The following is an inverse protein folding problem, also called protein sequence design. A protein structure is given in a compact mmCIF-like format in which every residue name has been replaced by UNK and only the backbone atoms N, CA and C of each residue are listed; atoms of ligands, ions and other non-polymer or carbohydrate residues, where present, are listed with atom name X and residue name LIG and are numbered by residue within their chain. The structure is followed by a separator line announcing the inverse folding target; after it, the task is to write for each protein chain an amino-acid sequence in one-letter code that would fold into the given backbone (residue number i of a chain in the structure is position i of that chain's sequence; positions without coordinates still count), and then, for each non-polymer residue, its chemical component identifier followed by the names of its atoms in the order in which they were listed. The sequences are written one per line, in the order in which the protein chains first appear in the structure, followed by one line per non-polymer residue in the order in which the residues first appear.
data_IF_051868218622
#
_entry.id   IF_051868218622
#
_cell.length_a   1.000
_cell.length_b   1.000
_cell.length_c   1.000
_cell.angle_alpha   90.00
_cell.angle_beta   90.00
_cell.angle_gamma   90.00
#
_symmetry.space_group_name_H-M   'P 1'
#
loop_
_entity.id
_entity.type
_entity.pdbx_description
1 polymer ?
#
# COMPACT_ATOMS: atom_id res chain seq x y z
N UNK A 1 -54.98 3.86 -88.84
CA UNK A 1 -54.51 3.54 -90.09
C UNK A 1 -53.45 2.10 -89.37
N UNK A 2 -53.15 0.83 -89.79
CA UNK A 2 -53.05 0.37 -90.94
C UNK A 2 -50.90 0.26 -90.43
N UNK A 3 -50.48 -0.97 -90.20
CA UNK A 3 -49.97 -1.99 -90.63
C UNK A 3 -48.37 -1.47 -90.77
N UNK A 4 -47.28 -2.35 -90.53
CA UNK A 4 -46.67 -3.66 -90.54
C UNK A 4 -45.58 -3.56 -89.94
N UNK A 5 -45.07 -5.39 -89.72
CA UNK A 5 -43.85 -5.79 -89.34
C UNK A 5 -43.85 -6.04 -90.73
N UNK A 6 -42.00 -5.87 -90.94
CA UNK A 6 -41.18 -7.16 -90.85
C UNK A 6 -39.68 -6.96 -90.63
N UNK A 7 -38.96 -7.83 -89.98
CA UNK A 7 -37.51 -7.94 -90.27
C UNK A 7 -36.93 -8.51 -91.24
N UNK A 8 -36.04 -8.64 -91.79
CA UNK A 8 -34.66 -9.34 -91.14
C UNK A 8 -33.29 -9.34 -91.70
N UNK A 9 -32.30 -9.94 -91.08
CA UNK A 9 -30.84 -10.37 -91.82
C UNK A 9 -29.79 -10.21 -91.07
N UNK A 10 -29.25 -11.07 -90.80
CA UNK A 10 -27.58 -11.16 -90.85
C UNK A 10 -27.02 -10.16 -91.90
N UNK A 11 -25.44 -10.09 -91.39
CA UNK A 11 -24.34 -11.04 -92.18
C UNK A 11 -22.93 -9.57 -91.49
N UNK A 12 -22.21 -10.77 -90.64
CA UNK A 12 -20.75 -10.88 -91.14
C UNK A 12 -19.69 -9.59 -91.02
N UNK A 13 -18.89 -9.36 -89.60
CA UNK A 13 -17.39 -8.67 -90.16
C UNK A 13 -16.81 -8.20 -88.72
N UNK A 14 -15.71 -9.24 -88.67
CA UNK A 14 -14.58 -8.62 -88.04
C UNK A 14 -13.98 -8.38 -86.66
N UNK A 15 -13.18 -9.06 -85.69
CA UNK A 15 -12.89 -8.86 -84.23
C UNK A 15 -12.46 -7.31 -83.82
N UNK A 16 -12.49 -6.80 -82.89
CA UNK A 16 -11.69 -5.51 -82.19
C UNK A 16 -10.47 -6.56 -81.50
N UNK A 17 -9.18 -5.90 -81.37
CA UNK A 17 -7.67 -6.42 -81.10
C UNK A 17 -7.49 -5.63 -79.66
N UNK A 18 -6.70 -6.69 -79.28
CA UNK A 18 -5.96 -6.21 -77.88
C UNK A 18 -6.43 -6.45 -76.90
N UNK A 19 -6.61 -7.79 -76.18
CA UNK A 19 -5.48 -8.49 -74.99
C UNK A 19 -5.10 -7.18 -74.30
N UNK A 20 -6.08 -6.52 -73.58
CA UNK A 20 -5.97 -6.23 -72.41
C UNK A 20 -4.82 -7.09 -70.83
N UNK A 21 -3.54 -6.63 -71.17
CA UNK A 21 -2.92 -7.94 -70.12
C UNK A 21 -3.19 -8.02 -69.05
N UNK A 22 -3.96 -9.11 -68.17
CA UNK A 22 -4.48 -8.81 -66.83
C UNK A 22 -3.46 -8.51 -65.84
N UNK A 23 -3.49 -7.52 -64.93
CA UNK A 23 -3.04 -6.91 -64.03
C UNK A 23 -2.93 -7.95 -63.05
N UNK A 24 -2.10 -8.46 -62.89
CA UNK A 24 -0.97 -9.15 -61.65
C UNK A 24 -2.04 -9.04 -60.38
N UNK A 25 -3.12 -10.25 -60.15
CA UNK A 25 -3.64 -9.55 -59.08
C UNK A 25 -2.94 -9.75 -57.77
N UNK A 26 -3.01 -8.81 -56.54
CA UNK A 26 -1.59 -7.85 -55.92
C UNK A 26 -1.66 -9.61 -55.33
N UNK A 27 -0.35 -10.16 -54.83
CA UNK A 27 0.09 -11.71 -54.07
C UNK A 27 -0.64 -11.15 -52.80
N UNK A 28 -1.56 -12.29 -52.50
CA UNK A 28 -2.46 -12.98 -51.05
C UNK A 28 -1.18 -13.14 -50.36
N UNK A 29 -0.90 -13.20 -49.72
CA UNK A 29 -0.46 -13.41 -48.52
C UNK A 29 -0.25 -14.54 -48.12
N UNK A 30 0.40 -15.74 -48.54
CA UNK A 30 0.70 -17.15 -47.97
C UNK A 30 1.13 -17.07 -46.75
N UNK A 31 -0.06 -17.56 -45.96
CA UNK A 31 0.22 -17.87 -44.45
C UNK A 31 1.20 -18.75 -44.35
N UNK A 32 2.92 -18.15 -43.81
CA UNK A 32 3.57 -19.45 -43.74
C UNK A 32 3.43 -19.96 -42.57
N UNK A 33 3.70 -21.37 -42.26
CA UNK A 33 3.41 -22.22 -41.71
C UNK A 33 4.19 -21.73 -40.52
N UNK A 34 5.41 -20.60 -40.30
CA UNK A 34 5.87 -20.07 -39.39
C UNK A 34 5.44 -18.89 -38.74
N UNK A 35 4.23 -18.07 -39.80
CA UNK A 35 3.27 -17.47 -38.93
C UNK A 35 2.55 -18.14 -37.92
N UNK A 36 1.86 -19.04 -38.18
CA UNK A 36 1.01 -20.10 -37.59
C UNK A 36 1.59 -20.10 -36.28
N UNK A 37 3.11 -20.77 -36.73
CA UNK A 37 3.61 -21.45 -35.02
C UNK A 37 4.00 -20.22 -34.16
N UNK A 38 3.87 -19.13 -34.68
CA UNK A 38 4.81 -17.76 -33.53
C UNK A 38 3.55 -17.14 -33.05
N UNK A 39 1.99 -17.63 -34.18
CA UNK A 39 1.09 -17.28 -33.34
C UNK A 39 0.15 -18.05 -32.29
N UNK A 40 0.77 -19.34 -32.69
CA UNK A 40 0.58 -20.51 -31.51
C UNK A 40 1.42 -20.37 -30.20
N UNK A 41 2.52 -20.29 -30.50
CA UNK A 41 3.39 -19.37 -29.55
C UNK A 41 3.19 -18.73 -28.45
N UNK A 42 2.73 -17.34 -29.35
CA UNK A 42 2.47 -15.96 -29.20
C UNK A 42 0.49 -16.36 -27.71
N UNK A 43 -0.10 -17.05 -28.54
CA UNK A 43 -1.48 -17.36 -27.90
C UNK A 43 -1.05 -18.25 -26.88
N UNK A 44 -0.09 -19.35 -26.33
CA UNK A 44 0.16 -19.85 -25.45
C UNK A 44 0.95 -19.06 -24.39
N UNK A 45 1.82 -17.92 -24.60
CA UNK A 45 2.05 -17.06 -23.47
C UNK A 45 0.95 -16.10 -23.33
N UNK A 46 0.10 -15.82 -23.57
CA UNK A 46 -0.92 -15.00 -23.40
C UNK A 46 -1.85 -15.69 -22.44
N UNK A 47 -1.82 -17.23 -22.80
CA UNK A 47 -2.66 -17.96 -21.81
C UNK A 47 -2.02 -18.11 -20.80
N UNK A 48 -0.53 -18.44 -20.76
CA UNK A 48 0.09 -18.17 -19.88
C UNK A 48 0.11 -16.42 -18.65
N UNK A 49 0.44 -15.74 -19.12
CA UNK A 49 -0.08 -14.35 -18.67
C UNK A 49 -1.44 -14.84 -17.83
N UNK A 50 -2.54 -14.61 -18.85
CA UNK A 50 -3.82 -14.97 -18.39
C UNK A 50 -4.33 -15.89 -17.03
N UNK A 51 -3.57 -16.72 -16.57
CA UNK A 51 -3.49 -17.97 -16.09
C UNK A 51 -2.53 -17.45 -14.59
N UNK A 52 -1.78 -16.78 -14.77
CA UNK A 52 -1.23 -16.13 -13.78
C UNK A 52 -1.86 -15.46 -12.88
N UNK A 53 -2.19 -14.02 -14.09
CA UNK A 53 -3.01 -13.43 -13.34
C UNK A 53 -4.71 -13.70 -12.79
N UNK A 54 -5.12 -14.77 -13.21
CA UNK A 54 -6.52 -15.41 -12.63
C UNK A 54 -5.86 -16.46 -11.11
N UNK A 55 -4.62 -16.29 -11.09
CA UNK A 55 -3.86 -17.05 -9.77
C UNK A 55 -3.87 -16.34 -8.80
N UNK A 56 -2.64 -14.85 -9.08
CA UNK A 56 -2.53 -14.03 -8.66
C UNK A 56 -3.44 -12.99 -7.91
N UNK A 57 -4.85 -13.06 -9.03
CA UNK A 57 -6.13 -12.45 -7.98
C UNK A 57 -6.97 -13.63 -7.29
N UNK A 58 -7.38 -14.64 -7.67
CA UNK A 58 -8.34 -15.03 -7.54
C UNK A 58 -7.81 -16.54 -6.84
N UNK A 59 -6.93 -16.62 -6.38
CA UNK A 59 -6.03 -17.99 -5.45
C UNK A 59 -4.82 -17.53 -4.37
N UNK A 60 -4.39 -16.41 -4.65
CA UNK A 60 -3.22 -16.30 -4.22
C UNK A 60 -3.86 -15.38 -2.78
N UNK A 61 -3.45 -16.05 -1.44
CA UNK A 61 -4.00 -15.71 -0.56
C UNK A 61 -3.85 -14.01 -0.35
N UNK A 62 -4.96 -13.00 0.09
CA UNK A 62 -4.61 -12.27 -0.03
C UNK A 62 -4.63 -11.17 1.17
N UNK A 63 -3.22 -11.51 2.25
CA UNK A 63 -3.43 -11.46 3.58
C UNK A 63 -2.40 -9.87 3.31
N UNK A 64 -3.30 -9.37 3.89
CA UNK A 64 -1.81 -7.59 3.91
C UNK A 64 -1.03 -8.14 4.96
N UNK A 65 0.13 -6.99 4.58
CA UNK A 65 0.86 -7.26 4.97
C UNK A 65 1.04 -6.92 6.59
N UNK A 66 0.04 -6.52 7.01
CA UNK A 66 0.10 -5.90 8.48
C UNK A 66 -1.26 -6.36 9.25
N UNK A 67 -1.68 -7.36 8.72
CA UNK A 67 -3.38 -7.60 9.11
C UNK A 67 -2.81 -9.26 9.85
N UNK A 68 -3.28 -8.59 11.06
CA UNK A 68 -3.30 -9.55 12.05
C UNK A 68 -4.49 -10.41 12.16
N UNK A 69 -4.45 -11.92 11.79
CA UNK A 69 -5.80 -12.60 11.41
C UNK A 69 -6.94 -12.71 12.92
N UNK A 70 -5.95 -12.73 14.25
CA UNK A 70 -6.67 -12.93 15.60
C UNK A 70 -7.39 -11.49 15.80
N UNK A 71 -8.46 -11.40 15.67
CA UNK A 71 -9.43 -10.42 15.53
C UNK A 71 -9.69 -10.02 17.38
N UNK A 72 -9.48 -11.38 18.08
CA UNK A 72 -9.81 -11.27 19.22
C UNK A 72 -8.92 -10.36 20.29
N UNK A 73 -7.21 -10.58 20.06
CA UNK A 73 -6.23 -9.72 20.49
C UNK A 73 -6.40 -8.82 20.15
N UNK A 74 -6.37 -8.38 18.15
CA UNK A 74 -6.53 -6.55 18.59
C UNK A 74 -7.51 -5.75 19.34
N UNK A 75 -9.26 -6.73 19.24
CA UNK A 75 -9.81 -5.65 20.40
C UNK A 75 -9.55 -5.84 21.48
N UNK A 76 -8.95 -6.88 22.38
CA UNK A 76 -8.54 -6.69 22.97
C UNK A 76 -7.05 -5.35 23.14
N UNK A 77 -6.05 -5.50 22.65
CA UNK A 77 -5.39 -4.64 22.64
C UNK A 77 -5.67 -3.21 22.34
N UNK A 78 -6.52 -3.18 21.34
CA UNK A 78 -7.46 -1.75 21.37
C UNK A 78 -8.15 -0.77 22.76
N UNK A 79 -8.64 -2.01 23.67
CA UNK A 79 -9.23 -2.09 24.44
C UNK A 79 -8.04 -1.61 25.64
N UNK A 80 -6.81 -1.81 25.88
CA UNK A 80 -6.10 -1.77 26.88
C UNK A 80 -5.54 -0.26 26.14
N UNK A 81 -4.81 0.62 25.07
CA UNK A 81 -4.55 1.40 24.45
C UNK A 81 -5.82 2.38 24.84
N UNK A 82 -6.86 2.28 24.76
CA UNK A 82 -7.61 3.79 24.91
C UNK A 82 -7.64 3.61 26.75
N UNK A 83 -7.21 3.06 27.64
CA UNK A 83 -7.24 3.27 29.36
C UNK A 83 -5.67 4.14 29.25
N UNK A 84 -4.44 3.43 28.66
CA UNK A 84 -3.45 4.34 28.29
C UNK A 84 -3.51 5.21 27.94
N UNK A 85 -4.64 5.63 27.23
CA UNK A 85 -4.78 7.06 26.59
C UNK A 85 -5.37 7.96 26.70
N UNK A 86 -6.00 7.73 27.75
CA UNK A 86 -6.75 8.25 29.22
C UNK A 86 -5.95 8.91 30.13
N UNK A 87 -4.92 7.59 30.39
CA UNK A 87 -4.04 8.01 31.50
C UNK A 87 -2.97 9.16 30.87
N UNK A 88 -2.78 9.22 29.60
CA UNK A 88 -1.61 10.24 28.96
C UNK A 88 -2.41 11.23 28.80
N UNK A 89 -4.04 11.66 28.74
CA UNK A 89 -4.51 12.67 28.67
C UNK A 89 -4.66 13.75 29.84
N UNK A 90 -4.37 12.71 31.04
CA UNK A 90 -4.53 13.34 32.23
C UNK A 90 -3.26 13.45 32.70
N UNK A 91 -2.58 13.84 32.14
CA UNK A 91 -0.86 14.23 32.01
C UNK A 91 -1.27 15.95 31.97
N UNK A 92 -0.61 16.85 32.65
CA UNK A 92 -0.88 18.02 31.95
C UNK A 92 -0.73 18.63 31.05
N UNK A 93 -1.41 19.66 30.65
CA UNK A 93 -1.91 20.22 29.16
C UNK A 93 -0.84 19.60 27.84
N UNK A 94 -1.10 18.52 27.78
CA UNK A 94 0.04 17.60 26.73
C UNK A 94 -0.39 18.37 25.42
N UNK A 95 -1.23 19.62 25.00
CA UNK A 95 -1.47 20.13 23.76
C UNK A 95 -0.65 21.46 23.45
N UNK A 96 0.04 21.90 24.60
CA UNK A 96 0.93 22.88 24.11
C UNK A 96 2.43 22.36 23.10
N UNK A 97 1.94 22.28 22.10
CA UNK A 97 3.41 21.83 20.91
C UNK A 97 4.08 22.65 21.29
N UNK A 98 5.31 22.29 20.25
CA UNK A 98 6.74 23.13 20.20
C UNK A 98 6.44 24.66 20.76
N UNK A 99 7.52 24.44 21.95
CA UNK A 99 7.45 26.48 22.66
C UNK A 99 8.66 26.82 21.77
N UNK A 100 8.52 28.30 20.78
CA UNK A 100 9.64 28.49 21.09
C UNK A 100 10.20 29.26 22.03
N UNK A 101 11.79 29.26 21.78
CA UNK A 101 12.66 29.96 22.79
C UNK A 101 12.39 29.49 24.34
N UNK A 102 12.47 27.90 24.28
CA UNK A 102 11.58 27.80 26.06
C UNK A 102 12.83 28.54 26.93
N UNK A 103 12.57 28.79 27.91
CA UNK A 103 13.70 28.94 29.40
C UNK A 103 13.97 27.45 29.56
N UNK A 104 15.23 27.33 30.12
CA UNK A 104 15.70 25.71 30.88
C UNK A 104 14.73 25.52 31.40
N UNK A 105 14.06 25.89 32.73
CA UNK A 105 13.05 25.56 33.46
C UNK A 105 12.11 24.92 32.43
N UNK A 106 11.37 25.46 31.35
CA UNK A 106 10.63 25.07 30.86
C UNK A 106 10.99 23.73 29.22
N UNK A 107 12.46 24.15 28.80
CA UNK A 107 12.72 22.89 28.45
C UNK A 107 12.82 21.64 30.08
N UNK A 108 12.98 21.94 30.68
CA UNK A 108 13.32 20.62 31.99
C UNK A 108 11.46 20.19 32.04
N UNK A 109 10.59 20.70 32.65
CA UNK A 109 9.49 20.33 32.88
C UNK A 109 8.72 19.55 31.58
N UNK A 110 9.32 20.13 30.25
CA UNK A 110 8.56 19.29 28.97
C UNK A 110 9.72 17.94 28.83
N UNK A 111 10.78 17.91 29.42
CA UNK A 111 11.70 16.67 29.39
C UNK A 111 10.53 15.81 30.39
N UNK A 112 10.08 16.32 31.53
CA UNK A 112 9.37 15.23 32.66
C UNK A 112 8.29 15.17 32.21
N UNK A 113 7.24 15.99 31.17
CA UNK A 113 6.23 15.43 30.45
C UNK A 113 6.17 14.19 30.18
N UNK A 114 7.18 14.55 28.55
CA UNK A 114 7.70 13.31 27.59
C UNK A 114 8.39 12.04 28.44
N UNK A 115 8.90 12.34 29.52
CA UNK A 115 9.44 11.00 29.96
C UNK A 115 7.80 10.13 30.77
N UNK A 116 6.79 10.83 31.24
CA UNK A 116 6.03 10.69 32.03
C UNK A 116 5.40 9.49 31.06
N UNK A 117 4.89 10.24 29.67
CA UNK A 117 4.25 9.55 28.69
C UNK A 117 4.67 8.95 28.17
N UNK A 118 6.02 8.80 28.23
CA UNK A 118 6.67 7.31 27.42
C UNK A 118 6.67 6.18 28.22
N UNK A 119 6.74 6.88 29.83
CA UNK A 119 6.68 5.36 30.48
C UNK A 119 5.37 4.72 30.53
N UNK A 120 4.18 5.22 30.63
CA UNK A 120 2.96 5.25 30.42
C UNK A 120 2.63 4.53 29.15
N UNK A 121 3.39 4.74 28.26
CA UNK A 121 3.80 4.28 26.46
C UNK A 121 4.75 2.42 26.52
N UNK A 122 5.22 2.89 27.79
CA UNK A 122 6.24 1.40 27.72
C UNK A 122 5.48 0.13 28.99
N UNK A 123 4.65 0.86 29.65
CA UNK A 123 3.43 0.23 30.43
C UNK A 123 2.21 -0.22 29.51
N UNK A 124 1.63 0.23 28.85
CA UNK A 124 0.50 0.10 27.80
C UNK A 124 1.17 -0.95 26.63
N UNK A 125 2.31 -1.15 26.55
CA UNK A 125 3.71 -2.02 25.55
C UNK A 125 3.01 -3.96 26.23
N UNK A 126 3.87 -3.03 27.34
CA UNK A 126 4.32 -4.40 27.98
C UNK A 126 2.31 -5.16 28.08
N UNK A 127 2.13 -4.69 28.43
CA UNK A 127 -0.02 -5.18 28.64
C UNK A 127 0.16 -5.92 27.43
N UNK A 128 -0.70 -5.24 26.30
CA UNK A 128 -0.78 -5.34 25.17
C UNK A 128 -0.20 -6.64 24.62
N UNK A 129 1.28 -6.66 25.00
CA UNK A 129 1.95 -8.02 24.48
C UNK A 129 2.01 -8.84 25.63
N UNK A 130 1.66 -8.95 26.77
CA UNK A 130 1.68 -9.89 27.74
C UNK A 130 0.82 -11.28 26.94
N UNK A 131 -0.32 -10.83 26.01
CA UNK A 131 -1.26 -11.89 25.63
C UNK A 131 -0.53 -11.70 23.93
N UNK A 132 -0.07 -12.79 23.23
CA UNK A 132 0.33 -12.65 22.03
C UNK A 132 -0.88 -13.27 21.39
N UNK A 133 -0.51 -13.10 19.98
CA UNK A 133 -1.88 -13.91 19.25
C UNK A 133 -2.08 -15.27 18.74
N UNK A 134 -2.82 -16.07 18.33
CA UNK A 134 -2.66 -17.75 18.89
C UNK A 134 -2.16 -18.01 17.63
N UNK A 135 -1.88 -17.64 16.51
CA UNK A 135 -1.29 -18.05 15.37
C UNK A 135 0.38 -17.48 15.69
N UNK A 136 1.41 -18.39 14.97
CA UNK A 136 2.85 -18.30 15.04
C UNK A 136 3.45 -17.11 13.81
N UNK A 137 2.36 -16.55 12.64
CA UNK A 137 2.28 -15.61 11.87
C UNK A 137 2.06 -14.48 12.54
N UNK A 138 1.26 -14.40 13.55
CA UNK A 138 0.60 -13.08 13.83
C UNK A 138 1.23 -12.63 14.91
N UNK A 139 1.90 -13.63 16.10
CA UNK A 139 2.74 -13.73 16.35
C UNK A 139 3.98 -12.64 15.66
N UNK A 140 4.80 -13.30 14.66
CA UNK A 140 5.59 -12.48 14.10
C UNK A 140 5.32 -10.89 13.96
N UNK A 141 4.18 -10.71 13.33
CA UNK A 141 3.96 -9.52 12.87
C UNK A 141 3.11 -8.57 14.37
N UNK A 142 3.09 -8.71 15.45
CA UNK A 142 2.70 -8.21 16.43
C UNK A 142 4.22 -7.84 17.58
N UNK A 143 5.60 -8.96 17.17
CA UNK A 143 6.39 -8.23 17.59
C UNK A 143 7.46 -7.51 17.16
N UNK A 144 7.52 -7.80 15.70
CA UNK A 144 7.93 -7.21 14.63
C UNK A 144 7.20 -5.21 14.95
N UNK A 145 5.63 -5.00 15.09
CA UNK A 145 4.69 -3.95 16.08
C UNK A 145 5.37 -3.14 17.30
N UNK A 146 6.22 -4.29 17.89
CA UNK A 146 6.70 -3.90 19.35
C UNK A 146 7.84 -3.35 18.81
N UNK A 147 8.78 -3.74 17.80
CA UNK A 147 10.27 -3.63 17.99
C UNK A 147 9.97 -1.81 17.31
N UNK A 148 8.74 -1.43 16.41
CA UNK A 148 9.07 -0.04 15.92
C UNK A 148 8.52 0.56 17.10
N UNK A 149 7.37 0.17 17.76
CA UNK A 149 7.88 0.97 19.41
C UNK A 149 9.13 1.12 20.51
N UNK A 150 9.44 0.40 20.21
CA UNK A 150 11.13 0.62 21.00
C UNK A 150 11.69 1.26 20.33
N UNK A 151 11.94 1.21 19.12
CA UNK A 151 12.60 2.33 18.21
C UNK A 151 12.03 3.80 18.45
N UNK A 152 10.65 4.32 18.64
CA UNK A 152 10.18 5.37 19.26
C UNK A 152 10.61 5.70 20.47
N UNK A 153 10.26 4.53 21.27
CA UNK A 153 10.50 5.14 22.69
C UNK A 153 11.93 5.75 22.62
N UNK A 154 13.30 4.75 21.98
CA UNK A 154 14.09 4.84 21.76
C UNK A 154 14.30 6.83 21.84
N UNK A 155 13.95 6.85 20.57
CA UNK A 155 13.50 8.35 19.92
C UNK A 155 13.44 9.53 21.18
N UNK A 156 12.42 9.48 22.12
CA UNK A 156 11.74 9.75 23.14
C UNK A 156 12.67 9.95 23.97
N UNK A 157 13.54 9.04 24.24
CA UNK A 157 14.26 9.05 25.38
C UNK A 157 15.06 9.92 24.87
N UNK A 158 16.13 9.49 23.97
CA UNK A 158 16.82 10.71 23.47
C UNK A 158 16.26 12.02 23.11
N UNK A 159 15.34 12.53 23.13
CA UNK A 159 15.04 13.58 23.25
C UNK A 159 14.57 14.43 24.51
N UNK A 160 14.58 13.78 25.40
CA UNK A 160 14.53 14.36 26.78
C UNK A 160 15.76 14.44 27.17
N UNK A 161 17.22 13.39 27.00
CA UNK A 161 17.83 13.81 27.61
C UNK A 161 18.72 15.15 26.68
N UNK A 162 18.65 15.37 25.92
CA UNK A 162 18.63 16.55 24.81
C UNK A 162 18.08 17.99 25.60
N UNK A 163 16.86 17.61 26.04
CA UNK A 163 16.15 18.57 26.53
C UNK A 163 17.05 18.74 28.26
N UNK A 164 17.09 17.94 29.18
CA UNK A 164 18.00 17.58 30.35
C UNK A 164 19.22 18.60 29.98
N UNK A 165 19.94 18.47 28.61
CA UNK A 165 21.37 19.08 28.46
C UNK A 165 21.50 20.38 28.11
N UNK A 166 19.49 21.32 28.19
CA UNK A 166 19.65 22.36 27.56
C UNK A 166 20.09 22.92 26.37
N UNK A 167 19.96 21.49 25.25
CA UNK A 167 20.20 21.79 24.16
C UNK A 167 18.46 21.59 23.42
N UNK A 168 18.28 22.82 22.89
CA UNK A 168 16.95 22.98 22.18
C UNK A 168 17.22 22.28 20.51
N UNK A 169 16.12 21.46 20.05
CA UNK A 169 16.29 21.28 18.74
C UNK A 169 14.84 20.46 18.60
N UNK A 170 14.39 20.21 17.38
CA UNK A 170 13.35 18.96 16.85
C UNK A 170 13.65 18.16 17.72
N UNK A 171 12.43 17.45 17.91
CA UNK A 171 11.71 16.30 17.72
C UNK A 171 12.16 15.39 16.96
N UNK A 172 12.62 14.41 16.75
CA UNK A 172 13.54 13.85 15.84
C UNK A 172 13.24 12.25 15.73
N UNK A 173 12.87 11.57 14.59
CA UNK A 173 12.37 10.01 14.63
C UNK A 173 13.11 9.15 13.64
N UNK A 174 13.90 8.19 13.99
CA UNK A 174 14.15 7.02 13.41
C UNK A 174 13.75 6.66 12.08
N UNK A 175 14.24 6.91 11.04
CA UNK A 175 13.56 6.53 9.44
C UNK A 175 13.49 5.06 8.83
N UNK A 176 12.54 4.52 9.17
CA UNK A 176 12.93 3.01 8.56
C UNK A 176 11.99 3.24 7.23
N UNK A 177 12.93 2.46 5.95
CA UNK A 177 12.05 2.09 4.72
C UNK A 177 11.93 3.99 4.22
N UNK A 178 12.67 4.54 4.79
CA UNK A 178 12.91 5.73 4.44
C UNK A 178 11.86 7.05 5.03
N UNK A 179 10.72 6.72 5.34
CA UNK A 179 10.13 7.52 6.48
C UNK A 179 9.80 7.43 7.92
N UNK A 180 9.91 8.03 8.61
CA UNK A 180 9.28 8.08 10.18
C UNK A 180 9.28 6.83 10.55
N UNK A 181 9.31 6.46 11.92
CA UNK A 181 9.03 5.00 12.30
C UNK A 181 7.67 4.77 12.85
N UNK A 182 6.82 6.29 13.00
CA UNK A 182 5.57 6.10 13.05
C UNK A 182 4.76 5.60 12.17
N UNK A 183 5.48 6.32 11.06
CA UNK A 183 4.78 6.16 9.74
C UNK A 183 4.29 4.54 9.89
N UNK A 184 5.02 3.35 10.36
CA UNK A 184 5.08 1.51 9.83
C UNK A 184 3.44 1.68 11.38
N UNK A 185 3.96 2.08 12.57
CA UNK A 185 3.06 2.15 13.71
C UNK A 185 1.41 2.62 13.45
N UNK A 186 1.09 3.93 12.49
CA UNK A 186 -0.27 3.82 12.22
C UNK A 186 -0.66 3.35 11.06
N UNK A 187 0.26 2.87 10.28
CA UNK A 187 -0.13 1.96 9.01
C UNK A 187 -0.65 0.30 9.63
N UNK A 188 0.10 -0.04 10.88
CA UNK A 188 -0.54 -1.43 11.57
C UNK A 188 -1.64 -0.93 12.22
N UNK A 189 -2.10 -0.19 13.00
CA UNK A 189 -2.87 -0.07 13.78
C UNK A 189 -4.01 0.16 12.86
N UNK A 190 -3.97 1.32 12.02
CA UNK A 190 -5.19 1.57 10.78
C UNK A 190 -5.32 -0.13 10.42
N UNK A 191 -4.52 -0.84 9.87
CA UNK A 191 -4.91 -2.29 9.55
C UNK A 191 -5.49 -3.11 10.84
N UNK A 192 -5.17 -3.07 11.64
CA UNK A 192 -6.00 -3.65 12.83
C UNK A 192 -7.00 -2.69 13.18
N UNK A 193 -7.86 -2.08 12.74
CA UNK A 193 -8.50 -1.24 13.80
C UNK A 193 -8.07 -0.85 15.42
N UNK A 194 -7.55 -0.83 15.68
CA UNK A 194 -6.62 -0.39 16.67
C UNK A 194 -5.90 0.99 16.73
N UNK A 195 -7.19 2.11 15.98
CA UNK A 195 -6.51 3.34 16.36
C UNK A 195 -6.07 4.29 17.80
N UNK A 196 -6.38 4.01 18.62
CA UNK A 196 -6.19 4.23 20.23
C UNK A 196 -4.33 3.72 20.75
N UNK A 197 -4.12 2.45 19.65
CA UNK A 197 -2.75 1.98 19.85
C UNK A 197 -1.89 3.01 18.98
N UNK A 198 -2.04 3.52 18.49
CA UNK A 198 -1.58 4.68 17.36
C UNK A 198 -0.63 5.45 18.21
N UNK A 199 0.80 5.74 18.25
CA UNK A 199 1.68 5.93 18.92
C UNK A 199 1.70 7.63 19.09
N UNK A 200 1.98 8.15 20.73
CA UNK A 200 1.32 9.83 21.13
C UNK A 200 1.99 10.29 20.19
N UNK A 201 1.49 11.64 19.86
CA UNK A 201 2.31 13.10 19.68
C UNK A 201 3.82 13.29 20.11
N UNK A 202 4.17 14.31 20.07
CA UNK A 202 5.79 14.32 20.76
C UNK A 202 5.35 14.53 22.15
N UNK A 203 4.58 15.35 23.30
CA UNK A 203 3.99 15.28 24.53
C UNK A 203 3.34 14.31 24.74
N UNK A 204 2.77 13.08 23.96
CA UNK A 204 1.89 12.30 24.97
C UNK A 204 0.68 12.27 24.05
N UNK A 205 -0.09 13.31 23.97
CA UNK A 205 -1.66 13.47 23.21
C UNK A 205 -1.31 12.89 22.32
N UNK A 206 -2.33 13.02 21.34
CA UNK A 206 -2.93 12.86 20.05
C UNK A 206 -2.46 13.81 18.79
N UNK A 207 -2.32 12.35 17.49
CA UNK A 207 -1.90 13.63 16.42
C UNK A 207 -2.94 14.09 15.39
#
# INVERSE_FOLDING_TARGET
MRTDTPAPTDAGGTPPPGQDPRTPGAPRPKRSTATIAVRSVLAVVVLLIVAMWVYAFGFAERQGLYVVEDEAWSERAQGICEVYEQRRLELTDVDEGYIPDPTNEQMLQRADIVDQATDLLQAELDEVFEVLPASARDQELVLEYRRWFEVLISDRRAYTERLRNLELGPYLETKIDGGPVTNLLVDFTTANRMKRCAPPGELGGNR
#
